data_IF_289603712360
#
_entry.id   IF_289603712360
#
_cell.length_a   1.000
_cell.length_b   1.000
_cell.length_c   1.000
_cell.angle_alpha   90.00
_cell.angle_beta   90.00
_cell.angle_gamma   90.00
#
_symmetry.space_group_name_H-M   'P 1'
#
loop_
_entity.id
_entity.type
_entity.pdbx_description
1 polymer ?
#
# COMPACT_ATOMS: atom_id res chain seq x y z
N UNK A 1 -9.56 1.67 3.85
CA UNK A 1 -7.98 1.67 4.54
C UNK A 1 -7.03 2.40 4.43
N UNK A 2 -6.50 3.16 5.06
CA UNK A 2 -5.31 4.16 4.95
C UNK A 2 -4.06 3.69 5.97
N UNK A 3 -2.80 4.00 5.55
CA UNK A 3 -2.08 3.51 6.36
C UNK A 3 -0.66 4.18 5.40
N UNK A 4 0.26 4.36 6.60
CA UNK A 4 1.19 5.18 6.23
C UNK A 4 2.64 4.53 6.48
N UNK A 5 3.38 4.24 5.04
CA UNK A 5 4.51 3.35 4.76
C UNK A 5 5.79 4.36 5.28
N UNK A 6 6.12 4.46 6.39
CA UNK A 6 7.08 5.24 6.88
C UNK A 6 8.32 4.54 6.80
N UNK A 7 9.64 5.08 6.36
CA UNK A 7 10.82 4.43 6.81
C UNK A 7 11.27 3.81 8.20
N UNK A 8 11.31 5.19 8.68
CA UNK A 8 11.53 5.16 10.55
C UNK A 8 9.89 4.68 11.08
N UNK A 9 9.88 4.01 11.68
CA UNK A 9 8.35 3.90 12.68
C UNK A 9 8.62 5.23 13.70
N UNK A 10 7.45 5.83 13.40
CA UNK A 10 6.58 6.94 14.37
C UNK A 10 6.99 7.68 13.64
N UNK A 11 7.98 8.17 12.06
CA UNK A 11 8.21 9.53 12.37
C UNK A 11 7.04 10.41 11.57
N UNK A 12 6.16 10.46 10.87
CA UNK A 12 5.46 10.60 10.32
C UNK A 12 5.78 11.07 8.99
N UNK A 13 6.40 10.24 8.21
CA UNK A 13 7.18 10.59 7.31
C UNK A 13 7.16 9.18 6.03
N UNK A 14 6.89 9.00 5.19
CA UNK A 14 6.40 8.14 4.23
C UNK A 14 5.51 8.32 3.40
N UNK A 15 4.74 7.30 2.80
CA UNK A 15 3.66 7.17 1.45
C UNK A 15 2.73 6.61 1.79
N UNK A 16 1.51 7.31 1.62
CA UNK A 16 0.41 6.93 1.90
C UNK A 16 -0.23 5.92 1.03
N UNK A 17 -0.39 4.41 1.73
CA UNK A 17 -1.26 3.51 0.75
C UNK A 17 -2.39 3.90 1.77
N UNK A 18 -3.29 3.83 0.36
CA UNK A 18 -5.12 4.11 0.70
C UNK A 18 -6.01 2.38 -0.42
N UNK A 19 -6.10 1.69 0.02
CA UNK A 19 -7.42 0.59 -0.07
C UNK A 19 -8.91 1.78 0.33
N UNK A 20 -10.06 1.32 -0.92
CA UNK A 20 -10.51 1.37 -1.39
C UNK A 20 -11.24 0.25 -1.68
N UNK A 21 -12.33 -0.60 -0.90
CA UNK A 21 -13.33 -1.57 -1.17
C UNK A 21 -14.52 -0.71 -1.67
N UNK A 22 -15.44 -1.02 -2.97
CA UNK A 22 -16.63 -0.27 -2.94
C UNK A 22 -17.78 -1.37 -2.28
N UNK A 23 -18.92 -0.63 -2.18
CA UNK A 23 -20.05 -0.60 -1.16
C UNK A 23 -20.46 -2.24 -1.28
N UNK A 24 -20.75 -2.89 -3.04
CA UNK A 24 -20.86 -3.92 -3.50
C UNK A 24 -20.23 -4.89 -3.36
N UNK A 25 -18.96 -4.54 -2.61
CA UNK A 25 -17.65 -5.71 -2.82
C UNK A 25 -17.19 -6.67 -4.21
N UNK A 26 -17.32 -5.82 -4.94
CA UNK A 26 -17.29 -6.21 -6.56
C UNK A 26 -15.65 -5.62 -7.30
N UNK A 27 -15.68 -4.39 -6.03
CA UNK A 27 -14.18 -3.99 -6.76
C UNK A 27 -13.25 -3.54 -5.54
N UNK A 28 -12.27 -2.95 -5.85
CA UNK A 28 -11.21 -2.50 -5.03
C UNK A 28 -10.47 -1.33 -5.78
N UNK A 29 -10.04 -0.20 -5.42
CA UNK A 29 -8.74 0.65 -5.95
C UNK A 29 -7.89 0.50 -4.63
N UNK A 30 -6.88 0.44 -5.17
CA UNK A 30 -5.48 0.71 -4.33
C UNK A 30 -4.58 1.81 -5.23
N UNK A 31 -4.06 2.46 -4.26
CA UNK A 31 -3.30 3.80 -4.50
C UNK A 31 -1.88 3.51 -3.46
N UNK A 32 -1.21 4.77 -4.09
CA UNK A 32 0.24 4.90 -3.54
C UNK A 32 0.17 6.68 -3.42
N UNK A 33 0.28 7.45 -2.53
CA UNK A 33 0.12 8.22 -2.61
C UNK A 33 1.65 9.64 -1.60
N UNK A 34 1.89 10.33 -1.83
CA UNK A 34 2.44 10.94 -1.08
C UNK A 34 1.69 11.42 0.36
N UNK A 35 2.70 11.66 1.19
CA UNK A 35 2.00 11.89 3.30
C UNK A 35 0.79 12.65 3.04
N UNK A 36 0.40 13.23 1.62
CA UNK A 36 -0.73 14.17 2.17
C UNK A 36 -1.68 13.32 1.37
N UNK A 37 -1.94 12.46 0.92
CA UNK A 37 -2.88 12.04 -0.30
C UNK A 37 -2.94 12.73 -1.93
N UNK A 38 -2.09 13.62 -2.32
CA UNK A 38 -2.22 14.37 -3.01
C UNK A 38 -1.98 14.06 -4.03
N UNK A 39 -0.76 13.37 -4.58
CA UNK A 39 -0.16 13.05 -5.44
C UNK A 39 0.16 11.64 -5.62
N UNK A 40 -0.05 11.01 -6.45
CA UNK A 40 0.17 9.19 -6.74
C UNK A 40 1.78 9.41 -6.79
N UNK A 41 2.02 8.24 -6.19
CA UNK A 41 3.70 8.28 -6.63
C UNK A 41 4.00 6.42 -7.00
N UNK A 42 4.74 6.23 -7.72
CA UNK A 42 5.31 4.91 -7.64
C UNK A 42 6.30 4.48 -7.14
N UNK A 43 6.35 3.73 -6.30
CA UNK A 43 7.18 3.31 -5.18
C UNK A 43 8.02 2.24 -5.84
N UNK A 44 7.57 1.50 -6.48
CA UNK A 44 8.83 0.47 -7.61
C UNK A 44 9.39 1.11 -8.91
N UNK A 45 9.42 2.00 -9.13
CA UNK A 45 10.41 2.84 -10.28
C UNK A 45 11.71 2.84 -9.49
N UNK A 46 12.17 2.96 -8.23
CA UNK A 46 13.75 2.97 -7.48
C UNK A 46 13.75 2.31 -6.33
N UNK A 47 14.96 1.67 -6.31
CA UNK A 47 15.36 1.12 -4.96
C UNK A 47 15.72 1.58 -3.90
N UNK A 48 15.60 3.10 -3.68
CA UNK A 48 16.02 4.15 -2.59
C UNK A 48 14.38 3.56 -2.03
N UNK A 49 13.32 3.10 -2.64
CA UNK A 49 12.15 2.79 -2.08
C UNK A 49 11.76 1.58 -1.05
N UNK A 50 12.72 0.58 -1.01
CA UNK A 50 12.78 -0.69 -1.05
C UNK A 50 12.19 -0.90 0.53
N UNK A 51 12.59 -0.35 1.39
CA UNK A 51 11.63 -0.41 2.94
C UNK A 51 10.26 -0.42 3.14
N UNK A 52 10.17 0.99 2.06
CA UNK A 52 8.22 1.05 1.32
C UNK A 52 7.68 0.15 0.71
N UNK A 53 8.40 -0.91 0.03
CA UNK A 53 7.96 -1.83 -0.57
C UNK A 53 7.76 -2.99 -0.31
N UNK A 54 8.46 -3.41 0.74
CA UNK A 54 8.83 -4.52 1.86
C UNK A 54 7.80 -4.55 2.65
N UNK A 55 7.30 -2.90 3.62
CA UNK A 55 6.03 -2.85 3.99
C UNK A 55 4.81 -2.66 3.27
N UNK A 56 4.88 -2.39 1.87
CA UNK A 56 3.44 -2.71 0.93
C UNK A 56 3.50 -4.27 1.36
N UNK A 57 4.70 -4.99 0.67
CA UNK A 57 4.30 -6.32 0.57
C UNK A 57 3.62 -7.38 1.34
N UNK A 58 4.97 -6.74 3.16
CA UNK A 58 3.72 -7.50 4.16
C UNK A 58 2.43 -7.07 4.51
N UNK A 59 2.14 -5.41 4.30
CA UNK A 59 0.51 -5.43 4.47
C UNK A 59 -0.68 -6.29 3.19
N UNK A 60 -0.18 -6.72 2.50
CA UNK A 60 -0.96 -7.02 1.11
C UNK A 60 -0.84 -8.45 1.41
N UNK A 61 0.34 -9.06 1.72
CA UNK A 61 0.42 -10.77 2.30
C UNK A 61 -0.46 -10.77 3.38
N UNK A 62 -0.53 -9.65 4.32
CA UNK A 62 -1.16 -10.27 5.51
C UNK A 62 -2.97 -10.01 5.72
N UNK A 63 -3.00 -9.99 4.07
CA UNK A 63 -4.79 -9.77 3.39
C UNK A 63 -4.79 -10.72 2.38
N UNK A 64 -4.14 -11.07 1.89
CA UNK A 64 -3.78 -12.61 1.67
C UNK A 64 -4.18 -13.65 2.25
N UNK A 65 -3.71 -13.35 3.74
CA UNK A 65 -3.68 -14.30 4.46
C UNK A 65 -5.14 -14.67 4.96
N UNK A 66 -5.86 -13.45 5.26
CA UNK A 66 -6.85 -13.38 5.60
C UNK A 66 -7.90 -13.48 4.65
N UNK A 67 -7.95 -13.95 3.15
CA UNK A 67 -8.45 -14.21 2.18
C UNK A 67 -9.45 -13.13 1.59
N UNK A 68 -8.63 -11.31 2.25
CA UNK A 68 -9.20 -10.30 1.58
C UNK A 68 -8.76 -10.23 -0.10
N UNK A 69 -7.71 -10.57 -0.07
CA UNK A 69 -7.26 -10.83 -1.44
C UNK A 69 -6.56 -12.16 -1.94
N UNK A 70 -6.46 -12.24 -3.81
CA UNK A 70 -5.44 -13.45 -3.88
C UNK A 70 -4.52 -13.43 -4.41
N UNK A 71 -3.34 -13.47 -4.41
CA UNK A 71 -2.31 -13.77 -5.43
C UNK A 71 -1.81 -14.42 -6.39
N UNK A 72 -2.29 -13.79 -7.64
CA UNK A 72 -1.89 -14.79 -8.70
C UNK A 72 -0.53 -14.13 -9.38
N UNK A 73 0.28 -15.00 -9.74
CA UNK A 73 1.21 -15.11 -10.81
C UNK A 73 0.79 -15.25 -11.92
N UNK A 74 1.43 -14.24 -12.65
CA UNK A 74 1.40 -14.28 -14.08
C UNK A 74 2.66 -14.21 -14.67
#
# INVERSE_FOLDING_TARGET
MTRLLEKVPNSGEGFQLKIIINKELTGAKINITDKFGLRLVDIFKSEDHHIHQEKFYFLMDSLVERGVFTKSER
#
